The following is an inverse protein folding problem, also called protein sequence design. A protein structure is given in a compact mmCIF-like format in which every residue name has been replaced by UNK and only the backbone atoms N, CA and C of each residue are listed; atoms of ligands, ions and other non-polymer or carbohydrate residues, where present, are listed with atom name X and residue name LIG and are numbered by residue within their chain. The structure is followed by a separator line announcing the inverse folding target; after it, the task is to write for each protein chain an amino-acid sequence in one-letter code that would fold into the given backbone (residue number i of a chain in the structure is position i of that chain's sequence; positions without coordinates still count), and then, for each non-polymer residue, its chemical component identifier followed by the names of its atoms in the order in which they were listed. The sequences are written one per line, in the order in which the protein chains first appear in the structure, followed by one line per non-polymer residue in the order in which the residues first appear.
data_IF_765781903917
#
_entry.id   IF_765781903917
#
_cell.length_a   1.000
_cell.length_b   1.000
_cell.length_c   1.000
_cell.angle_alpha   90.00
_cell.angle_beta   90.00
_cell.angle_gamma   90.00
#
_symmetry.space_group_name_H-M   'P 1'
#
loop_
_entity.id
_entity.type
_entity.pdbx_description
1 polymer ?
#
# COMPACT_ATOMS: atom_id res chain seq x y z
N UNK A 1 5.85 -5.33 6.93
CA UNK A 1 5.92 -4.05 7.35
C UNK A 1 5.78 -3.62 8.21
N UNK A 2 5.88 -4.25 9.80
CA UNK A 2 5.80 -3.35 11.07
C UNK A 2 5.95 -2.29 11.21
N UNK A 3 6.14 -1.11 10.73
CA UNK A 3 6.77 -0.24 10.86
C UNK A 3 6.16 1.23 12.21
N UNK A 4 6.83 1.51 12.58
CA UNK A 4 6.16 2.47 13.90
C UNK A 4 5.43 3.40 13.46
N UNK A 5 6.45 4.52 12.32
CA UNK A 5 6.05 5.41 10.95
C UNK A 5 5.97 4.86 10.13
N UNK A 6 5.75 5.41 9.22
CA UNK A 6 5.75 5.32 7.61
C UNK A 6 5.80 6.45 6.90
N UNK A 7 6.00 7.53 6.34
CA UNK A 7 6.28 8.85 5.83
C UNK A 7 6.06 8.26 4.51
N UNK A 8 6.38 7.26 4.05
CA UNK A 8 6.50 7.31 2.41
C UNK A 8 6.04 5.82 1.63
N UNK A 9 6.75 4.79 2.60
CA UNK A 9 6.61 3.69 2.00
C UNK A 9 6.56 3.10 0.40
N UNK A 10 8.13 2.52 0.60
CA UNK A 10 8.34 2.27 -0.81
C UNK A 10 8.11 0.75 -1.24
N UNK A 11 8.37 -0.22 -0.03
CA UNK A 11 8.45 -1.51 0.18
C UNK A 11 7.04 -2.16 -0.15
N UNK A 12 6.62 -1.63 0.73
CA UNK A 12 4.96 -2.20 -0.07
C UNK A 12 4.45 -2.06 -0.92
N UNK A 13 4.94 -1.10 -1.99
CA UNK A 13 4.48 -1.06 -3.75
C UNK A 13 5.28 -2.23 -3.94
N UNK A 14 6.85 -2.18 -4.13
CA UNK A 14 7.51 -2.93 -4.54
C UNK A 14 7.46 -4.43 -4.33
N UNK A 15 6.70 -4.76 -3.20
CA UNK A 15 6.16 -5.97 -2.64
C UNK A 15 4.99 -6.34 -3.74
N UNK A 16 3.89 -5.06 -3.94
CA UNK A 16 2.51 -5.66 -4.83
C UNK A 16 3.14 -5.78 -6.05
N UNK A 17 3.95 -4.57 -6.51
CA UNK A 17 4.64 -4.93 -7.90
C UNK A 17 4.96 -6.33 -8.66
N UNK A 18 5.94 -7.07 -7.54
CA UNK A 18 6.28 -8.60 -8.01
C UNK A 18 5.25 -9.48 -6.93
N UNK A 19 3.87 -9.06 -7.28
CA UNK A 19 3.18 -10.23 -6.95
C UNK A 19 3.05 -10.64 -5.38
N UNK A 20 4.09 -10.06 -4.20
CA UNK A 20 4.02 -10.56 -3.08
C UNK A 20 3.02 -9.54 -1.77
N UNK A 21 1.76 -10.22 -1.55
CA UNK A 21 0.59 -9.02 -0.85
C UNK A 21 1.48 -8.73 0.79
N UNK A 22 1.88 -7.44 0.94
CA UNK A 22 2.49 -6.95 1.81
C UNK A 22 1.41 -7.08 3.16
N UNK A 23 2.42 -7.68 4.41
CA UNK A 23 1.58 -7.86 5.93
C UNK A 23 2.59 -6.21 6.11
N UNK A 24 1.09 -5.22 6.95
CA UNK A 24 1.82 -3.68 6.72
C UNK A 24 0.98 -3.39 7.86
N UNK A 25 1.40 -2.55 8.88
CA UNK A 25 0.71 -1.58 9.97
C UNK A 25 0.23 -0.79 9.41
N UNK A 26 -1.03 -0.39 9.92
CA UNK A 26 -1.91 0.47 8.81
C UNK A 26 -1.86 2.18 9.61
N UNK A 27 -0.46 2.63 9.47
CA UNK A 27 0.23 3.61 9.19
C UNK A 27 0.69 4.56 8.04
N UNK A 28 0.59 5.96 8.62
CA UNK A 28 0.90 6.45 7.44
C UNK A 28 0.79 6.52 6.54
N UNK A 29 1.76 5.96 5.19
CA UNK A 29 1.82 5.89 3.84
C UNK A 29 1.29 4.38 3.60
N UNK A 30 1.31 3.27 4.16
CA UNK A 30 0.65 2.26 4.48
C UNK A 30 -0.53 2.00 4.17
N UNK A 31 -1.58 2.54 5.00
CA UNK A 31 -2.76 2.79 5.07
C UNK A 31 -3.51 3.30 3.56
N UNK A 32 -2.41 4.43 2.45
CA UNK A 32 -3.07 4.37 1.51
C UNK A 32 -2.43 4.20 0.19
N UNK A 33 -1.56 3.34 0.18
CA UNK A 33 -1.59 2.18 -0.52
C UNK A 33 -1.59 0.76 -0.65
N UNK A 34 -1.94 0.10 0.29
CA UNK A 34 -2.59 -1.02 0.87
C UNK A 34 -4.09 -1.28 1.08
N UNK A 35 -4.78 -2.06 -0.22
CA UNK A 35 -6.15 -2.16 0.22
C UNK A 35 -6.14 -3.41 0.97
N UNK A 36 -6.87 -3.39 2.17
CA UNK A 36 -7.09 -4.63 2.92
C UNK A 36 -7.51 -5.89 2.37
N UNK A 37 -7.24 -6.75 2.81
CA UNK A 37 -8.09 -8.12 2.20
C UNK A 37 -9.44 -8.16 3.10
N UNK A 38 -10.30 -8.60 1.77
CA UNK A 38 -11.79 -8.49 2.56
C UNK A 38 -12.02 -10.41 2.22
N UNK A 39 -11.95 -11.02 3.42
CA UNK A 39 -12.24 -12.32 3.05
C UNK A 39 -14.06 -12.94 2.48
N UNK A 40 -14.64 -11.88 2.32
CA UNK A 40 -16.10 -12.35 1.81
C UNK A 40 -16.13 -11.97 0.36
N UNK A 41 -15.33 -11.33 -0.12
CA UNK A 41 -15.26 -10.78 -1.33
C UNK A 41 -14.07 -11.45 -1.66
N UNK A 42 -12.58 -11.78 -1.57
CA UNK A 42 -11.61 -11.92 -1.75
C UNK A 42 -10.66 -10.43 -2.95
N UNK A 43 -11.66 -9.38 -2.58
CA UNK A 43 -10.69 -8.00 -2.49
C UNK A 43 -9.96 -7.81 -1.84
N UNK A 44 -8.82 -6.82 -2.56
CA UNK A 44 -7.72 -5.87 -1.48
C UNK A 44 -6.47 -6.23 -2.49
N UNK A 45 -5.60 -5.98 -2.24
CA UNK A 45 -3.75 -5.96 -1.86
C UNK A 45 -2.81 -6.61 -1.01
N UNK A 46 -3.34 -6.88 0.02
CA UNK A 46 -2.49 -7.19 1.16
C UNK A 46 -3.10 -7.14 2.52
N UNK A 47 -2.50 -7.60 3.63
CA UNK A 47 -3.15 -7.75 5.02
C UNK A 47 -2.59 -6.63 5.85
N UNK A 48 -3.41 -5.96 6.65
CA UNK A 48 -3.44 -4.82 7.50
C UNK A 48 -3.57 -5.21 8.84
N UNK A 49 -2.52 -4.65 10.02
CA UNK A 49 -3.21 -4.18 11.39
C UNK A 49 -2.65 -2.94 11.74
N UNK A 50 -3.65 -2.77 13.02
CA UNK A 50 -3.51 -1.68 13.41
C UNK A 50 -2.30 -1.35 14.65
N UNK A 51 -2.59 -2.27 15.41
CA UNK A 51 -1.84 -2.40 17.16
C UNK A 51 -0.53 -2.80 16.64
N UNK A 52 0.00 -2.06 17.05
CA UNK A 52 2.17 -2.10 17.36
C UNK A 52 2.58 -2.88 18.23
N UNK A 53 1.57 -4.11 18.37
CA UNK A 53 1.65 -5.48 18.98
C UNK A 53 2.61 -6.46 18.63
N UNK A 54 2.95 -7.29 18.79
CA UNK A 54 3.73 -8.59 18.58
C UNK A 54 2.24 -9.71 18.23
N UNK A 55 1.50 -9.80 18.76
CA UNK A 55 0.12 -10.34 19.06
C UNK A 55 -0.60 -9.88 17.73
N UNK A 56 -0.50 -8.66 17.31
CA UNK A 56 -1.20 -8.24 16.02
C UNK A 56 -0.87 -8.55 14.70
N UNK A 57 0.46 -8.33 14.90
CA UNK A 57 1.54 -9.05 13.61
C UNK A 57 1.48 -10.76 13.66
N UNK A 58 1.25 -11.06 14.60
CA UNK A 58 1.08 -12.53 14.96
C UNK A 58 0.37 -13.34 14.64
N UNK A 59 -0.95 -12.66 14.98
CA UNK A 59 -2.51 -13.01 14.27
C UNK A 59 -2.22 -12.23 12.74
N UNK A 60 -2.01 -11.83 12.46
CA UNK A 60 -2.10 -11.52 10.58
C UNK A 60 -1.22 -12.27 9.92
N UNK A 61 -0.04 -12.47 10.56
CA UNK A 61 0.70 -13.19 9.42
C UNK A 61 0.42 -14.85 9.73
N UNK A 62 -0.75 -15.23 10.97
CA UNK A 62 -1.48 -16.29 11.01
C UNK A 62 -2.69 -16.56 9.74
N UNK A 63 -2.80 -15.31 9.73
CA UNK A 63 -4.49 -15.15 8.55
C UNK A 63 -3.79 -15.05 7.21
N UNK A 64 -2.61 -14.35 6.94
CA UNK A 64 -2.20 -15.04 5.85
C UNK A 64 -1.68 -16.36 5.10
N UNK A 65 -1.05 -16.67 5.96
CA UNK A 65 -0.68 -18.23 6.04
C UNK A 65 -1.91 -19.24 5.49
N UNK A 66 -3.14 -18.80 6.71
CA UNK A 66 -4.29 -19.63 6.54
C UNK A 66 -4.87 -19.11 5.04
N UNK A 67 -4.71 -18.19 4.83
CA UNK A 67 -5.32 -17.58 3.50
C UNK A 67 -4.39 -18.20 2.20
N UNK A 68 -2.82 -18.37 2.35
CA UNK A 68 -1.98 -18.87 1.26
C UNK A 68 -2.51 -20.64 1.03
N UNK A 69 -3.50 -21.23 1.96
CA UNK A 69 -2.81 -21.89 1.66
C UNK A 69 -4.60 -22.68 2.05
N UNK A 70 -5.74 -22.39 2.47
CA UNK A 70 -6.68 -22.34 2.46
C UNK A 70 -7.84 -21.85 1.16
N UNK A 71 -7.18 -20.81 0.50
CA UNK A 71 -8.23 -20.09 0.22
C UNK A 71 -6.79 -19.39 -1.14
N UNK A 72 -6.45 -20.58 -2.02
CA UNK A 72 -5.61 -20.24 -2.90
C UNK A 72 -6.39 -19.22 -4.15
N UNK A 73 -7.41 -19.13 -4.23
CA UNK A 73 -7.93 -18.40 -5.44
C UNK A 73 -8.21 -16.67 -5.02
N UNK A 74 -8.48 -16.67 -3.59
CA UNK A 74 -8.47 -15.44 -2.77
C UNK A 74 -6.44 -14.79 -2.84
N UNK A 75 -5.12 -15.85 -2.43
CA UNK A 75 -4.31 -15.12 -2.32
C UNK A 75 -3.81 -15.16 -3.81
N UNK A 76 -4.27 -15.60 -4.90
CA UNK A 76 -3.85 -15.29 -6.24
C UNK A 76 -4.38 -14.17 -7.11
N UNK A 77 -5.81 -13.50 -5.85
CA UNK A 77 -6.19 -12.71 -6.34
C UNK A 77 -6.02 -11.24 -6.06
N UNK A 78 -5.19 -11.55 -4.45
CA UNK A 78 -4.46 -10.64 -3.74
C UNK A 78 -3.08 -9.81 -4.86
N UNK A 79 -2.41 -11.03 -5.43
CA UNK A 79 -1.33 -10.85 -6.25
C UNK A 79 -1.50 -10.35 -7.23
N UNK A 80 -2.16 -10.24 -8.10
CA UNK A 80 -2.76 -9.79 -9.02
C UNK A 80 -3.29 -8.54 -9.39
N UNK A 81 -3.95 -8.19 -8.34
CA UNK A 81 -4.28 -6.64 -7.80
C UNK A 81 -3.38 -6.00 -7.33
N UNK A 82 -2.48 -6.89 -6.33
CA UNK A 82 -1.48 -5.51 -5.74
C UNK A 82 -0.12 -5.22 -7.94
N UNK A 83 -0.12 -6.68 -8.43
CA UNK A 83 0.29 -6.07 -9.72
C UNK A 83 -0.11 -5.20 -10.64
N UNK A 84 -1.47 -4.96 -10.00
CA UNK A 84 -2.41 -4.75 -11.75
C UNK A 84 -2.24 -2.70 -10.93
N UNK A 85 -1.59 -2.42 -9.95
CA UNK A 85 -1.52 -1.00 -9.30
C UNK A 85 -0.31 -0.06 -9.98
N UNK A 86 -0.75 1.17 -10.25
CA UNK A 86 -0.09 1.99 -11.06
C UNK A 86 0.92 2.39 -9.72
N UNK A 87 2.08 1.95 -10.00
CA UNK A 87 3.26 2.92 -9.17
C UNK A 87 4.43 4.03 -9.79
N UNK A 88 4.09 4.19 -10.75
CA UNK A 88 4.75 4.68 -11.38
C UNK A 88 5.09 6.69 -10.91
N UNK A 89 6.19 7.16 -11.28
CA UNK A 89 5.66 8.68 -10.97
C UNK A 89 4.97 9.82 -11.49
N UNK A 90 4.52 9.14 -12.56
CA UNK A 90 3.67 10.03 -13.93
C UNK A 90 2.61 10.51 -12.64
N UNK A 91 1.88 10.12 -11.83
CA UNK A 91 0.79 10.79 -11.76
C UNK A 91 1.31 12.06 -10.32
N UNK A 92 2.50 11.65 -9.40
CA UNK A 92 3.25 12.31 -8.43
C UNK A 92 4.37 13.44 -9.31
N UNK A 93 4.37 13.55 -10.59
CA UNK A 93 5.07 14.19 -11.39
C UNK A 93 3.91 15.65 -11.52
N UNK A 94 3.47 14.83 -12.29
CA UNK A 94 1.61 15.85 -12.88
C UNK A 94 1.32 16.77 -11.25
N UNK A 95 1.60 16.24 -10.39
CA UNK A 95 0.90 17.16 -9.28
C UNK A 95 2.05 18.23 -8.84
N UNK A 96 3.27 17.49 -8.98
CA UNK A 96 4.83 18.70 -8.25
C UNK A 96 5.11 19.31 -9.52
N UNK A 97 4.73 19.40 -10.88
CA UNK A 97 4.46 20.27 -11.94
C UNK A 97 3.69 21.46 -11.97
N UNK A 98 2.29 21.21 -11.22
CA UNK A 98 1.34 21.97 -11.00
C UNK A 98 1.77 23.08 -9.65
N UNK A 99 2.31 22.52 -8.72
CA UNK A 99 3.07 23.11 -7.62
C UNK A 99 4.24 24.02 -8.25
N UNK A 100 4.93 23.79 -9.15
CA UNK A 100 5.90 24.61 -9.67
C UNK A 100 5.30 25.61 -10.52
N UNK A 101 4.24 24.94 -11.52
CA UNK A 101 3.18 26.22 -11.95
C UNK A 101 3.12 27.31 -11.09
N UNK A 102 2.86 27.48 -9.95
CA UNK A 102 1.76 28.39 -9.35
C UNK A 102 3.01 28.89 -8.41
N UNK A 103 4.07 28.35 -8.07
CA UNK A 103 5.35 28.58 -7.39
C UNK A 103 5.87 29.97 -8.37
N UNK A 104 5.60 29.72 -9.84
CA UNK A 104 6.09 30.72 -11.02
C UNK A 104 5.30 31.63 -11.09
N UNK A 105 4.12 31.18 -11.21
CA UNK A 105 3.05 32.49 -11.38
C UNK A 105 3.07 33.23 -10.17
N UNK A 106 2.95 33.23 -8.72
CA UNK A 106 3.21 33.92 -7.77
C UNK A 106 4.48 34.72 -7.32
N UNK A 107 5.39 34.37 -8.24
CA UNK A 107 6.73 35.21 -8.50
C UNK A 107 6.83 35.91 -9.20
N UNK A 108 5.94 36.04 -10.38
CA UNK A 108 5.94 36.77 -11.77
C UNK A 108 4.95 37.92 -11.42
N UNK A 109 3.28 37.58 -10.77
CA UNK A 109 2.93 38.61 -10.18
C UNK A 109 2.89 39.40 -8.99
N UNK A 110 4.48 39.09 -8.24
CA UNK A 110 4.77 40.00 -7.23
C UNK A 110 5.88 40.67 -7.76
N UNK A 111 5.98 40.84 -8.69
CA UNK A 111 7.11 42.06 -9.52
C UNK A 111 6.36 42.67 -10.58
#
# INVERSE_FOLDING_TARGET
MPSRFEPCGLTQMYSMAYGSPPIARATGGLVDSVDPYNEHTGEGTGFLFEDPTEDALYYTMGWACSTYYDRPEHYKALQVNGMKKDFSWSHSADQYEQVYSWAVEARRSSL
#
